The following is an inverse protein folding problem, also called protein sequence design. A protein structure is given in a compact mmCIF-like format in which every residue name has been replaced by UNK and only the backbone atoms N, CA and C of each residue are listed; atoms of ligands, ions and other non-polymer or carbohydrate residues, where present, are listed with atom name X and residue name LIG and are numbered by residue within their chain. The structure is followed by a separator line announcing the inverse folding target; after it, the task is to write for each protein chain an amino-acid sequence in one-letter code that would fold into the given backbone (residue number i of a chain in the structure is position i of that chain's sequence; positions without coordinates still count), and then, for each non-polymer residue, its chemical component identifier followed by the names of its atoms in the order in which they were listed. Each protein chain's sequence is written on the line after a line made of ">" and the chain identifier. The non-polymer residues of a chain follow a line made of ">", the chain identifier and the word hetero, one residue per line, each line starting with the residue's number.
data_IF_386178384269
#
_entry.id   IF_386178384269
#
_cell.length_a   1.000
_cell.length_b   1.000
_cell.length_c   1.000
_cell.angle_alpha   90.00
_cell.angle_beta   90.00
_cell.angle_gamma   90.00
#
_symmetry.space_group_name_H-M   'P 1'
#
loop_
_entity.id
_entity.type
_entity.pdbx_description
1 polymer ?
#
# COMPACT_ATOMS: atom_id res chain seq x y z
N UNK A 1 20.04 19.05 -31.21
CA UNK A 1 19.01 19.90 -31.19
C UNK A 1 17.66 19.18 -31.20
N UNK A 2 17.57 18.03 -32.03
CA UNK A 2 15.87 16.96 -32.00
C UNK A 2 15.61 16.27 -30.71
N UNK A 3 16.60 16.18 -29.59
CA UNK A 3 16.78 15.15 -28.57
C UNK A 3 16.21 16.31 -27.65
N UNK A 4 16.99 17.49 -27.08
CA UNK A 4 16.24 18.23 -26.49
C UNK A 4 14.83 18.91 -26.66
N UNK A 5 14.59 18.58 -27.61
CA UNK A 5 13.26 19.23 -27.95
C UNK A 5 12.24 17.90 -28.19
N UNK A 6 12.66 16.52 -27.95
CA UNK A 6 11.74 15.78 -27.52
C UNK A 6 11.75 15.40 -26.02
N UNK A 7 12.64 15.77 -25.68
CA UNK A 7 12.68 15.43 -23.92
C UNK A 7 11.66 16.80 -23.31
N UNK A 8 11.48 18.18 -24.03
CA UNK A 8 10.88 19.15 -23.58
C UNK A 8 9.63 18.75 -23.75
N UNK A 9 8.95 18.11 -24.86
CA UNK A 9 7.65 17.56 -25.47
C UNK A 9 7.33 16.53 -24.88
N UNK A 10 8.07 15.54 -23.75
CA UNK A 10 7.97 14.65 -22.97
C UNK A 10 7.23 15.15 -21.83
N UNK A 11 8.29 16.78 -21.16
CA UNK A 11 8.02 16.65 -19.68
C UNK A 11 6.76 18.17 -20.10
N UNK A 12 6.67 18.40 -21.15
CA UNK A 12 5.24 19.60 -20.81
C UNK A 12 3.98 18.30 -21.11
N UNK A 13 4.00 16.88 -21.83
CA UNK A 13 3.11 16.20 -21.95
C UNK A 13 2.87 15.42 -20.59
N UNK A 14 3.72 15.23 -19.69
CA UNK A 14 3.93 14.96 -18.16
C UNK A 14 3.17 15.76 -17.69
N UNK A 15 3.67 17.33 -17.68
CA UNK A 15 3.47 18.27 -16.48
C UNK A 15 1.73 18.25 -16.78
N UNK A 16 1.57 18.43 -17.96
CA UNK A 16 -0.03 18.70 -18.54
C UNK A 16 -1.03 17.66 -18.13
N UNK A 17 -0.55 15.90 -17.84
CA UNK A 17 -0.94 15.00 -18.01
C UNK A 17 -1.31 14.71 -15.84
N UNK A 18 -0.30 15.28 -15.32
CA UNK A 18 -0.08 15.64 -13.61
C UNK A 18 -0.94 17.05 -13.37
N UNK A 19 -1.17 17.68 -14.48
CA UNK A 19 -2.59 18.69 -14.30
C UNK A 19 -3.80 18.59 -14.41
N UNK A 20 -4.08 17.79 -15.10
CA UNK A 20 -5.22 17.09 -15.71
C UNK A 20 -5.85 15.96 -14.54
N UNK A 21 -4.51 14.98 -13.92
CA UNK A 21 -4.91 14.21 -12.52
C UNK A 21 -5.33 15.29 -11.68
N UNK A 22 -4.33 15.91 -10.90
CA UNK A 22 -4.62 16.78 -9.85
C UNK A 22 -6.18 17.53 -10.13
N UNK A 23 -6.41 18.25 -11.32
CA UNK A 23 -7.66 18.67 -11.14
C UNK A 23 -9.12 17.43 -11.31
N UNK A 24 -8.95 16.32 -11.72
CA UNK A 24 -9.76 15.39 -11.34
C UNK A 24 -9.41 14.95 -10.32
N UNK A 25 -8.39 14.64 -9.12
CA UNK A 25 -8.55 14.50 -7.85
C UNK A 25 -9.35 15.32 -6.99
N UNK A 26 -9.12 17.01 -7.22
CA UNK A 26 -9.49 17.78 -6.66
C UNK A 26 -11.50 18.21 -7.24
N UNK A 27 -11.70 17.43 -8.40
CA UNK A 27 -12.96 17.57 -8.71
C UNK A 27 -13.65 16.29 -7.87
N UNK A 28 -13.24 15.15 -7.81
CA UNK A 28 -13.39 13.90 -7.15
C UNK A 28 -13.37 13.96 -5.33
N UNK A 29 -12.45 14.86 -5.34
CA UNK A 29 -12.46 15.13 -3.72
C UNK A 29 -13.50 16.20 -2.89
N UNK A 30 -13.96 16.98 -3.90
CA UNK A 30 -14.95 17.87 -3.99
C UNK A 30 -16.25 17.11 -4.07
N UNK A 31 -16.66 16.55 -4.59
CA UNK A 31 -17.75 15.51 -5.14
C UNK A 31 -17.51 14.85 -4.28
N UNK A 32 -16.64 14.24 -3.43
CA UNK A 32 -16.58 13.12 -1.80
C UNK A 32 -17.57 13.66 -0.99
N UNK A 33 -16.56 15.57 -0.47
CA UNK A 33 -17.08 16.23 0.48
C UNK A 33 -18.58 16.91 0.74
N UNK A 34 -18.56 17.31 -1.05
CA UNK A 34 -20.27 17.48 -1.21
C UNK A 34 -21.62 16.23 -0.91
N UNK A 35 -20.50 15.18 -1.04
CA UNK A 35 -21.79 13.79 -0.94
C UNK A 35 -21.81 13.92 0.56
N UNK A 36 -20.48 13.91 1.26
CA UNK A 36 -20.79 14.10 2.68
C UNK A 36 -21.24 14.54 3.79
N UNK A 37 -21.30 16.14 3.02
CA UNK A 37 -22.25 17.04 3.63
C UNK A 37 -23.63 17.10 3.66
N UNK A 38 -24.10 16.37 2.03
CA UNK A 38 -25.47 16.38 1.80
C UNK A 38 -26.04 14.88 2.29
N UNK A 39 -24.98 13.66 2.60
CA UNK A 39 -25.43 12.89 3.54
C UNK A 39 -25.46 12.92 5.14
N UNK A 40 -24.69 13.90 5.54
CA UNK A 40 -24.73 14.32 6.85
C UNK A 40 -26.12 15.61 7.36
N UNK A 41 -26.45 15.83 6.51
CA UNK A 41 -27.83 16.78 6.53
C UNK A 41 -29.01 15.91 6.14
N UNK A 42 -28.70 15.24 5.17
CA UNK A 42 -29.97 13.94 5.67
C UNK A 42 -29.94 13.20 6.57
N UNK A 43 -28.92 12.67 7.15
CA UNK A 43 -29.18 12.07 8.70
C UNK A 43 -29.71 12.85 9.75
N UNK A 44 -29.30 14.26 9.59
CA UNK A 44 -29.10 15.15 10.69
C UNK A 44 -31.15 15.29 10.56
N UNK A 45 -31.61 15.70 9.31
CA UNK A 45 -32.84 15.49 8.90
C UNK A 45 -33.60 14.71 9.59
N UNK A 46 -33.45 13.09 8.80
CA UNK A 46 -33.91 11.82 9.40
C UNK A 46 -34.02 11.72 10.85
N UNK A 47 -32.67 12.06 11.39
CA UNK A 47 -32.59 11.63 13.23
C UNK A 47 -33.85 12.95 13.46
N UNK A 48 -33.58 13.94 13.26
CA UNK A 48 -35.01 15.05 13.70
C UNK A 48 -36.20 14.48 13.72
N UNK A 49 -36.93 13.70 12.45
CA UNK A 49 -37.70 13.50 11.94
C UNK A 49 -38.22 11.81 13.16
N UNK A 50 -37.39 11.28 13.29
CA UNK A 50 -37.16 10.16 14.40
C UNK A 50 -37.31 10.36 15.65
N UNK A 51 -36.96 11.10 16.10
CA UNK A 51 -37.10 12.01 17.07
C UNK A 51 -38.41 12.47 17.72
N UNK A 52 -38.88 13.18 16.73
CA UNK A 52 -40.92 13.40 16.60
C UNK A 52 -41.52 12.28 16.85
N UNK A 53 -41.06 10.94 16.40
CA UNK A 53 -41.68 9.99 16.40
C UNK A 53 -41.57 8.88 17.46
N UNK A 54 -40.17 9.09 17.47
CA UNK A 54 -39.98 8.23 19.28
C UNK A 54 -41.32 9.08 21.01
N UNK A 55 -40.97 10.01 20.43
CA UNK A 55 -42.04 11.07 21.80
C UNK A 55 -43.14 10.24 21.72
N UNK A 56 -43.68 10.08 20.65
CA UNK A 56 -45.19 8.60 20.39
C UNK A 56 -44.92 7.43 20.73
N UNK A 57 -43.87 6.66 20.40
CA UNK A 57 -43.89 5.15 20.50
C UNK A 57 -42.52 4.64 21.48
N UNK A 58 -42.23 5.75 22.24
CA UNK A 58 -41.47 4.85 23.18
C UNK A 58 -41.33 3.93 24.13
N UNK A 59 -42.72 3.78 24.20
CA UNK A 59 -42.78 2.38 25.40
C UNK A 59 -43.02 0.98 25.20
N UNK A 60 -43.17 0.96 23.43
CA UNK A 60 -43.43 -0.02 22.68
C UNK A 60 -42.49 -0.58 22.46
N UNK A 61 -41.46 0.23 21.51
CA UNK A 61 -40.26 -0.42 20.97
C UNK A 61 -38.95 -0.52 21.44
N UNK A 62 -38.19 0.07 22.74
CA UNK A 62 -37.25 0.31 23.26
C UNK A 62 -36.04 -0.80 23.25
N UNK A 63 -37.09 -2.24 23.39
CA UNK A 63 -36.19 -3.63 23.62
C UNK A 63 -36.65 -4.64 23.08
N UNK A 64 -36.92 -4.27 21.49
CA UNK A 64 -37.49 -5.06 20.49
C UNK A 64 -36.56 -5.88 19.75
N UNK A 65 -36.60 -7.14 19.21
CA UNK A 65 -35.78 -7.50 18.46
C UNK A 65 -36.01 -6.91 16.91
N UNK A 66 -36.64 -6.52 16.81
CA UNK A 66 -37.11 -4.92 15.52
C UNK A 66 -36.14 -4.04 15.78
N UNK A 67 -36.02 -3.34 16.71
CA UNK A 67 -35.45 -2.16 16.76
C UNK A 67 -33.63 -2.17 16.89
N UNK A 68 -33.44 -3.61 16.76
CA UNK A 68 -31.91 -3.32 16.82
C UNK A 68 -30.76 -3.77 15.22
N UNK A 69 -30.11 -3.19 15.36
CA UNK A 69 -29.77 -3.20 14.10
C UNK A 69 -29.21 -4.86 13.68
N UNK A 70 -29.36 -5.13 12.10
CA UNK A 70 -28.59 -6.43 11.81
C UNK A 70 -27.35 -7.21 12.39
N UNK A 71 -27.29 -8.13 13.81
CA UNK A 71 -26.29 -9.19 13.55
C UNK A 71 -25.48 -7.50 14.67
N UNK A 72 -26.02 -6.55 15.31
CA UNK A 72 -25.25 -5.57 15.59
C UNK A 72 -23.75 -5.51 16.43
N UNK A 73 -23.91 -6.25 16.96
CA UNK A 73 -22.85 -7.01 18.25
C UNK A 73 -21.23 -7.37 17.19
N UNK A 74 -22.00 -7.98 16.63
CA UNK A 74 -20.89 -8.92 15.75
C UNK A 74 -19.81 -7.79 14.57
N UNK A 75 -21.57 -6.88 13.91
CA UNK A 75 -20.58 -5.98 12.96
C UNK A 75 -19.97 -5.07 13.86
N UNK A 76 -20.24 -4.94 15.38
CA UNK A 76 -19.69 -3.53 15.72
C UNK A 76 -18.31 -4.34 15.71
N UNK A 77 -18.13 -5.09 16.29
CA UNK A 77 -17.13 -6.29 17.03
C UNK A 77 -15.97 -6.02 15.59
N UNK A 78 -16.37 -7.13 14.08
CA UNK A 78 -15.81 -6.70 13.29
C UNK A 78 -15.30 -5.68 12.55
N UNK A 79 -16.07 -4.13 13.05
CA UNK A 79 -15.56 -3.12 12.64
C UNK A 79 -14.33 -2.50 13.71
N UNK A 80 -14.87 -2.72 14.56
CA UNK A 80 -13.64 -2.10 15.96
C UNK A 80 -12.35 -2.87 15.70
N UNK A 81 -12.08 -4.40 15.44
CA UNK A 81 -10.76 -5.16 14.75
C UNK A 81 -10.51 -4.49 13.27
N UNK A 82 -11.45 -4.39 12.14
CA UNK A 82 -10.48 -3.83 11.44
C UNK A 82 -9.99 -2.53 10.79
N UNK A 83 -10.18 -1.86 12.48
CA UNK A 83 -9.69 -0.51 12.61
C UNK A 83 -8.61 -0.44 13.07
N UNK A 84 -8.03 -1.98 14.26
CA UNK A 84 -6.94 -2.35 14.93
C UNK A 84 -6.20 -2.65 14.03
N UNK A 85 -6.49 -3.59 12.89
CA UNK A 85 -6.01 -3.87 11.59
C UNK A 85 -5.36 -3.32 10.70
N UNK A 86 -6.35 -2.44 10.62
CA UNK A 86 -5.65 -0.98 9.63
C UNK A 86 -4.43 -0.46 10.21
N UNK A 87 -4.77 -0.02 11.48
CA UNK A 87 -3.38 0.61 12.60
C UNK A 87 -2.61 0.00 12.47
N UNK A 88 -2.51 -1.23 12.80
CA UNK A 88 -1.37 -2.70 12.82
C UNK A 88 -0.78 -2.38 11.61
N UNK A 89 -1.13 -2.26 10.58
CA UNK A 89 -1.33 -2.71 9.29
C UNK A 89 0.23 -1.28 9.06
N UNK A 90 -0.67 -0.01 9.11
CA UNK A 90 -0.16 1.09 8.49
C UNK A 90 1.44 1.43 9.78
N UNK A 91 1.32 0.83 10.79
CA UNK A 91 2.60 1.13 11.49
C UNK A 91 3.56 -0.34 11.14
N UNK A 92 3.17 -1.34 10.58
CA UNK A 92 4.01 -2.05 9.91
C UNK A 92 4.60 -1.73 8.72
N UNK A 93 4.07 -1.11 7.95
CA UNK A 93 4.76 -0.22 6.94
C UNK A 93 5.98 0.70 7.20
N UNK A 94 5.86 1.25 8.27
CA UNK A 94 6.94 2.14 9.07
C UNK A 94 7.83 1.23 9.07
N UNK A 95 8.12 0.25 10.06
CA UNK A 95 9.19 -0.86 10.29
C UNK A 95 9.54 -1.72 9.35
N UNK A 96 8.77 -1.87 8.51
CA UNK A 96 9.17 -2.80 7.39
C UNK A 96 9.58 -2.23 5.94
N UNK A 97 9.39 -0.73 5.89
CA UNK A 97 10.29 -0.24 4.53
C UNK A 97 11.80 -0.23 4.69
N UNK A 98 12.38 0.29 6.13
CA UNK A 98 13.60 0.09 6.38
C UNK A 98 14.42 -1.60 6.53
N UNK A 99 13.67 -2.31 7.30
CA UNK A 99 14.44 -4.10 7.05
C UNK A 99 13.92 -5.08 6.55
N UNK A 100 13.49 -4.94 5.54
CA UNK A 100 12.70 -6.39 4.96
C UNK A 100 13.14 -5.96 3.36
N UNK A 101 13.20 -5.17 2.80
CA UNK A 101 14.02 -4.54 1.45
C UNK A 101 15.03 -4.41 1.33
N UNK A 102 16.23 -5.56 0.67
CA UNK A 102 17.65 -5.63 0.32
C UNK A 102 18.01 -4.04 -0.39
N UNK A 103 17.21 -2.96 -1.21
CA UNK A 103 17.15 -2.15 -1.29
C UNK A 103 16.92 -1.22 -1.11
N UNK A 104 16.30 -1.54 0.48
CA UNK A 104 15.74 -0.10 1.03
C UNK A 104 16.47 1.25 1.29
N UNK A 105 15.74 2.13 1.79
CA UNK A 105 16.48 3.67 1.58
C UNK A 105 17.41 3.72 2.97
N UNK A 106 18.70 4.12 3.12
CA UNK A 106 19.50 4.00 3.92
C UNK A 106 20.62 2.96 3.94
N UNK A 107 19.68 1.45 2.90
CA UNK A 107 20.99 0.03 3.09
C UNK A 107 21.93 0.38 2.43
N UNK A 108 23.02 -0.12 2.68
CA UNK A 108 24.36 -0.53 2.02
C UNK A 108 24.68 -1.96 2.30
N UNK A 109 24.89 -2.30 1.14
CA UNK A 109 25.41 -4.05 0.84
C UNK A 109 26.29 -3.97 0.00
N UNK A 110 27.18 -5.24 -0.31
CA UNK A 110 28.28 -5.32 -1.38
C UNK A 110 26.68 -5.63 -2.20
N UNK A 111 27.44 -5.25 -3.74
CA UNK A 111 26.23 -5.89 -4.84
C UNK A 111 26.22 -6.96 -5.32
N UNK A 112 27.27 -7.52 -5.18
CA UNK A 112 27.58 -9.34 -5.47
C UNK A 112 26.18 -10.02 -4.72
N UNK A 113 26.66 -9.72 -3.41
CA UNK A 113 26.18 -10.17 -2.07
C UNK A 113 24.52 -9.88 -2.05
N UNK A 114 23.71 -8.91 -2.58
CA UNK A 114 23.01 -8.67 -2.62
C UNK A 114 22.15 -9.41 -4.02
N UNK A 115 22.67 -9.16 -4.58
CA UNK A 115 22.75 -10.00 -6.31
C UNK A 115 22.25 -11.51 -5.77
N UNK A 116 23.45 -11.65 -4.80
CA UNK A 116 23.55 -13.21 -4.63
C UNK A 116 22.58 -13.54 -4.08
N UNK A 117 21.70 -12.91 -3.62
CA UNK A 117 20.43 -12.78 -2.47
C UNK A 117 19.10 -13.16 -3.25
N UNK A 118 19.00 -11.77 -4.08
CA UNK A 118 17.92 -12.19 -4.96
C UNK A 118 17.84 -13.45 -5.82
N UNK A 119 19.29 -14.01 -6.83
CA UNK A 119 19.15 -14.90 -7.37
C UNK A 119 18.26 -16.30 -6.13
N UNK A 120 19.07 -16.43 -5.01
CA UNK A 120 18.88 -16.89 -4.26
C UNK A 120 17.08 -16.99 -4.10
N UNK A 121 16.48 -16.10 -3.16
CA UNK A 121 15.29 -15.87 -3.21
C UNK A 121 14.27 -15.93 -4.43
N UNK A 122 15.17 -15.77 -6.04
CA UNK A 122 13.89 -16.25 -7.25
C UNK A 122 14.19 -17.57 -7.03
N UNK A 123 15.28 -18.71 -6.99
CA UNK A 123 15.14 -20.53 -7.19
C UNK A 123 14.10 -20.66 -6.72
N UNK A 124 12.78 -20.26 -5.65
CA UNK A 124 11.74 -20.70 -4.90
C UNK A 124 10.80 -20.71 -5.78
N UNK A 125 11.07 -19.69 -7.03
CA UNK A 125 9.98 -18.97 -7.71
C UNK A 125 10.53 -18.96 -9.47
N UNK A 126 11.16 -20.08 -9.67
CA UNK A 126 12.19 -20.45 -10.65
C UNK A 126 10.78 -21.14 -11.64
N UNK A 127 10.91 -19.85 -12.96
CA UNK A 127 9.71 -20.81 -13.58
C UNK A 127 10.43 -22.12 -14.65
N UNK A 128 9.64 -22.88 -14.83
CA UNK A 128 10.17 -23.83 -15.77
C UNK A 128 11.00 -23.54 -17.58
N UNK A 129 10.73 -22.60 -18.08
CA UNK A 129 11.57 -21.92 -18.81
C UNK A 129 13.02 -21.74 -18.53
N UNK A 130 12.93 -20.63 -17.73
CA UNK A 130 14.27 -20.49 -16.40
C UNK A 130 15.33 -21.44 -15.80
N UNK A 131 14.55 -22.60 -15.77
CA UNK A 131 15.08 -23.95 -15.29
C UNK A 131 15.50 -24.79 -16.94
N UNK A 132 14.98 -24.87 -17.70
CA UNK A 132 15.54 -25.14 -18.99
C UNK A 132 16.77 -24.50 -19.57
N UNK A 133 16.47 -22.73 -19.22
CA UNK A 133 18.18 -22.44 -19.77
C UNK A 133 19.02 -22.26 -18.79
N UNK A 134 18.84 -23.25 -17.68
CA UNK A 134 19.88 -23.20 -16.81
C UNK A 134 20.28 -21.67 -16.00
N UNK A 135 18.59 -21.15 -15.34
CA UNK A 135 19.36 -19.89 -14.88
C UNK A 135 19.00 -20.77 -12.77
N UNK A 136 18.28 -21.67 -12.97
CA UNK A 136 17.67 -22.50 -11.78
C UNK A 136 18.13 -24.07 -12.03
N UNK A 137 18.13 -24.55 -10.68
CA UNK A 137 18.52 -26.08 -10.83
C UNK A 137 17.19 -26.90 -11.22
N UNK A 138 15.99 -26.77 -10.67
CA UNK A 138 14.52 -26.54 -11.45
C UNK A 138 13.32 -25.94 -11.30
N UNK A 139 12.19 -26.12 -11.91
CA UNK A 139 11.58 -25.41 -11.28
C UNK A 139 10.42 -25.39 -10.06
N UNK A 140 10.52 -24.11 -9.86
CA UNK A 140 9.62 -23.81 -7.87
C UNK A 140 8.05 -24.48 -8.28
N UNK A 141 7.87 -24.67 -6.92
CA UNK A 141 6.22 -24.83 -6.88
C UNK A 141 5.45 -23.59 -6.76
N UNK A 142 6.34 -22.63 -6.80
CA UNK A 142 5.82 -21.53 -6.93
C UNK A 142 6.13 -20.16 -8.01
N UNK A 143 6.31 -20.85 -9.61
CA UNK A 143 6.68 -20.14 -10.79
C UNK A 143 6.14 -19.27 -11.05
N UNK A 144 7.28 -17.89 -11.21
CA UNK A 144 6.50 -16.97 -11.58
C UNK A 144 5.91 -15.67 -10.64
N UNK A 145 6.15 -16.30 -9.33
CA UNK A 145 4.70 -15.23 -8.10
C UNK A 145 5.99 -14.13 -8.11
N UNK A 146 6.94 -14.02 -7.92
CA UNK A 146 7.85 -13.25 -7.71
C UNK A 146 7.93 -12.33 -8.66
N UNK A 147 7.49 -12.30 -10.17
CA UNK A 147 7.49 -11.28 -10.83
C UNK A 147 5.94 -10.97 -11.30
N UNK A 148 4.89 -11.64 -10.66
CA UNK A 148 3.96 -10.79 -11.24
C UNK A 148 3.37 -9.96 -10.42
N UNK A 149 2.72 -8.67 -10.69
CA UNK A 149 2.29 -7.80 -10.00
C UNK A 149 1.09 -8.14 -9.41
N UNK A 150 0.21 -9.69 -9.72
CA UNK A 150 -1.23 -9.80 -9.12
C UNK A 150 -0.56 -10.74 -7.77
N UNK A 151 0.47 -11.11 -7.81
CA UNK A 151 0.94 -11.69 -6.08
C UNK A 151 0.72 -10.49 -4.85
N UNK A 152 0.89 -9.19 -5.45
CA UNK A 152 0.80 -8.20 -4.86
C UNK A 152 -0.89 -8.06 -3.44
N UNK A 153 -1.97 -8.23 -4.44
CA UNK A 153 -3.23 -8.38 -4.26
C UNK A 153 -3.79 -9.46 -3.86
N UNK A 154 -2.65 -10.45 -3.43
CA UNK A 154 -3.03 -12.27 -3.14
C UNK A 154 -2.98 -11.98 -1.49
N UNK A 155 -4.05 -12.25 -0.61
CA UNK A 155 -4.10 -12.58 1.32
C UNK A 155 -2.49 -13.19 1.16
N UNK A 156 -1.60 -12.81 1.80
CA UNK A 156 -0.54 -13.91 2.34
C UNK A 156 0.10 -13.66 3.88
N UNK A 157 -0.35 -14.87 4.38
CA UNK A 157 0.13 -14.55 5.91
C UNK A 157 1.36 -14.70 6.06
N UNK A 158 2.13 -14.19 7.57
CA UNK A 158 3.54 -14.00 7.75
C UNK A 158 4.28 -15.53 6.89
N UNK A 159 5.19 -15.59 6.96
CA UNK A 159 6.16 -16.15 6.84
C UNK A 159 5.86 -17.82 5.45
N UNK A 160 4.58 -17.42 4.79
CA UNK A 160 4.20 -18.30 3.60
C UNK A 160 5.10 -17.82 2.33
N UNK A 161 5.14 -18.71 1.29
CA UNK A 161 5.69 -18.75 0.15
C UNK A 161 4.85 -17.50 -0.64
N UNK A 162 3.90 -17.21 -0.60
CA UNK A 162 3.31 -16.04 -1.27
C UNK A 162 3.54 -14.63 -0.56
N UNK A 163 3.77 -14.26 0.94
CA UNK A 163 4.70 -13.38 1.40
C UNK A 163 6.13 -12.80 1.10
N UNK A 164 6.95 -14.50 1.06
CA UNK A 164 8.19 -14.34 0.15
C UNK A 164 7.96 -13.47 -1.27
N UNK A 165 7.45 -14.42 -1.88
CA UNK A 165 7.30 -13.82 -3.36
C UNK A 165 6.63 -12.23 -3.86
N UNK A 166 5.72 -11.57 -2.55
CA UNK A 166 5.56 -10.41 -2.46
C UNK A 166 6.93 -9.56 -2.37
N UNK A 167 7.52 -9.84 -1.00
CA UNK A 167 8.79 -9.33 -0.68
C UNK A 167 9.90 -9.53 -1.93
N UNK A 168 10.03 -10.46 -2.38
CA UNK A 168 10.65 -10.73 -3.76
C UNK A 168 10.00 -9.69 -5.19
N UNK A 169 9.09 -9.73 -5.15
CA UNK A 169 8.81 -9.00 -6.46
C UNK A 169 8.65 -7.38 -5.74
N UNK A 170 8.93 -6.90 -4.67
CA UNK A 170 8.88 -5.26 -4.59
C UNK A 170 10.47 -5.29 -4.36
N UNK A 171 11.33 -6.48 -4.09
CA UNK A 171 12.58 -6.05 -3.98
C UNK A 171 13.12 -6.17 -5.94
N UNK A 172 12.68 -6.97 -6.49
CA UNK A 172 12.95 -6.92 -8.31
C UNK A 172 12.77 -5.31 -8.60
N UNK A 173 11.72 -4.73 -8.09
CA UNK A 173 11.13 -3.52 -8.65
C UNK A 173 12.32 -1.91 -8.31
N UNK A 174 12.40 -2.71 -6.97
CA UNK A 174 13.51 -1.19 -6.52
C UNK A 174 14.37 -2.07 -6.99
N UNK A 175 15.19 -3.01 -7.01
CA UNK A 175 16.57 -3.08 -7.81
C UNK A 175 17.48 -3.16 -6.60
N UNK A 176 18.89 -3.32 -7.34
CA UNK A 176 19.89 -3.83 -6.66
C UNK A 176 20.26 -2.21 -5.30
N UNK A 177 21.10 -2.61 -3.85
CA UNK A 177 21.61 -1.53 -3.01
C UNK A 177 22.62 -1.14 -3.44
N UNK A 178 22.87 0.14 -2.92
CA UNK A 178 24.22 0.61 -3.46
C UNK A 178 25.56 0.21 -2.71
N UNK A 179 26.06 0.38 -3.38
CA UNK A 179 27.68 -0.16 -2.40
C UNK A 179 28.16 0.60 -1.59
N UNK A 180 28.61 -0.03 -0.72
CA UNK A 180 29.30 0.42 0.81
C UNK A 180 30.40 1.25 0.55
N UNK A 181 31.03 2.60 1.27
CA UNK A 181 30.97 3.31 1.46
C UNK A 181 32.45 3.29 2.86
N UNK A 182 33.23 3.64 2.72
CA UNK A 182 34.17 3.31 3.89
C UNK A 182 34.11 4.72 4.49
N UNK A 183 33.98 5.28 5.69
CA UNK A 183 34.00 6.58 6.58
C UNK A 183 34.95 7.42 6.34
N UNK A 184 36.15 6.89 5.88
CA UNK A 184 37.08 7.88 5.42
C UNK A 184 37.26 8.46 3.85
N UNK A 185 36.46 7.81 3.13
CA UNK A 185 36.48 8.29 1.92
C UNK A 185 34.90 8.47 1.58
N UNK A 186 33.75 8.92 2.49
CA UNK A 186 32.61 9.29 2.71
C UNK A 186 32.84 10.89 3.26
N UNK A 187 34.07 11.19 3.68
CA UNK A 187 35.17 12.58 4.59
C UNK A 187 35.30 12.98 3.16
N UNK A 188 36.06 12.72 2.04
CA UNK A 188 36.53 13.35 0.43
C UNK A 188 35.14 13.77 -0.15
N UNK A 189 35.60 15.13 -0.75
CA UNK A 189 34.74 15.57 -1.91
C UNK A 189 33.78 14.74 -2.25
N UNK A 190 34.62 13.51 -3.21
CA UNK A 190 34.17 12.28 -4.21
C UNK A 190 33.05 11.71 -3.46
N UNK A 191 33.80 11.41 -2.26
CA UNK A 191 32.86 10.62 -1.01
C UNK A 191 31.28 11.49 -0.62
N UNK A 192 31.36 12.77 -0.38
CA UNK A 192 30.36 12.97 -0.10
C UNK A 192 29.47 13.36 -1.32
N UNK A 193 29.50 13.61 -2.83
CA UNK A 193 28.79 13.33 -3.79
C UNK A 193 28.32 12.34 -3.60
N UNK A 194 29.06 11.21 -3.98
CA UNK A 194 27.95 10.26 -3.60
C UNK A 194 27.47 9.89 -2.53
N UNK A 195 27.69 10.04 -1.48
CA UNK A 195 26.57 10.16 0.07
C UNK A 195 25.11 10.77 -0.69
N UNK A 196 25.36 12.35 -1.24
CA UNK A 196 24.07 13.33 -1.56
C UNK A 196 23.37 12.33 -2.55
N UNK A 197 24.22 11.87 -3.41
CA UNK A 197 23.62 11.01 -4.83
C UNK A 197 22.65 9.93 -4.24
N UNK A 198 23.06 9.24 -3.48
CA UNK A 198 22.31 8.21 -2.74
C UNK A 198 21.33 9.09 -1.88
N UNK A 199 20.96 9.74 -0.97
CA UNK A 199 20.33 10.43 -0.47
C UNK A 199 19.24 10.64 -1.15
N UNK A 200 19.70 11.45 -2.55
CA UNK A 200 18.58 11.72 -3.36
C UNK A 200 18.03 10.69 -3.98
N UNK A 201 18.91 9.68 -4.13
CA UNK A 201 17.78 9.03 -4.72
C UNK A 201 16.80 7.74 -3.75
N UNK A 202 17.26 7.80 -2.78
CA UNK A 202 16.74 6.90 -1.76
C UNK A 202 15.18 8.20 -1.95
N UNK A 203 15.70 9.57 -1.37
CA UNK A 203 14.58 10.21 -1.20
C UNK A 203 13.34 10.12 -2.64
N UNK A 204 13.65 9.92 -3.69
CA UNK A 204 13.19 10.00 -4.50
C UNK A 204 12.45 8.03 -4.99
N UNK A 205 13.05 7.12 -4.23
CA UNK A 205 12.44 5.89 -4.37
C UNK A 205 11.61 5.54 -3.31
N UNK A 206 12.00 6.01 -1.94
CA UNK A 206 11.29 5.93 -0.86
C UNK A 206 9.31 5.63 -1.00
N UNK A 207 8.93 7.06 -1.95
CA UNK A 207 7.35 7.05 -2.06
C UNK A 207 7.26 5.42 -2.23
N UNK A 208 7.80 5.20 -3.47
CA UNK A 208 7.67 4.02 -4.31
C UNK A 208 7.17 2.76 -3.66
N UNK A 209 8.19 2.61 -2.71
CA UNK A 209 8.45 1.31 -1.86
C UNK A 209 7.29 1.27 -0.80
N UNK A 210 7.43 2.43 -0.03
CA UNK A 210 6.20 2.69 1.07
C UNK A 210 4.94 2.12 0.57
N UNK A 211 4.56 2.94 -1.09
CA UNK A 211 3.46 2.54 -1.46
C UNK A 211 3.17 0.78 -1.66
N UNK A 212 4.19 0.30 -1.85
CA UNK A 212 3.99 -1.32 -2.28
C UNK A 212 4.16 -1.65 -1.03
N UNK A 213 4.72 -1.46 0.03
CA UNK A 213 4.76 -1.97 1.00
C UNK A 213 3.24 -2.03 2.01
N UNK A 214 2.50 -0.36 1.77
CA UNK A 214 1.11 0.04 1.86
C UNK A 214 0.32 -1.44 0.91
N UNK A 215 -0.13 -1.48 -0.14
CA UNK A 215 -0.58 -2.80 -0.69
C UNK A 215 -0.22 -4.07 -0.16
N UNK A 216 0.92 -4.30 0.30
CA UNK A 216 1.13 -5.70 0.77
C UNK A 216 0.63 -5.92 2.28
N UNK A 217 0.27 -4.76 3.02
CA UNK A 217 0.03 -4.93 4.44
C UNK A 217 -1.59 -5.10 3.78
N UNK A 218 -2.31 -4.50 3.29
CA UNK A 218 -3.32 -4.24 3.04
C UNK A 218 -3.98 -5.98 3.01
N UNK A 219 -2.46 -6.92 2.10
CA UNK A 219 -3.31 -7.99 2.16
C UNK A 219 -2.50 -9.27 3.20
N UNK A 220 -1.95 -8.56 4.08
CA UNK A 220 -1.25 -9.48 5.16
C UNK A 220 -1.76 -9.41 6.61
N UNK A 221 -3.03 -10.69 6.85
CA UNK A 221 -3.11 -10.62 8.35
C UNK A 221 -2.19 -10.61 9.54
N UNK A 222 -2.97 -9.29 9.85
CA UNK A 222 -1.83 -8.90 11.24
C UNK A 222 -1.47 -9.81 11.81
N UNK A 223 -0.17 -10.27 13.22
CA UNK A 223 -0.11 -10.58 14.05
C UNK A 223 -0.31 -9.66 15.24
N UNK A 224 -0.88 -10.23 15.76
CA UNK A 224 -1.64 -9.42 17.55
C UNK A 224 -3.49 -8.84 17.02
N UNK A 225 -3.79 -9.23 16.19
CA UNK A 225 -5.42 -8.84 16.18
C UNK A 225 -6.14 -9.35 17.19
N UNK A 226 -6.81 -8.29 17.99
CA UNK A 226 -7.32 -8.65 19.64
C UNK A 226 -8.10 -9.72 19.06
N UNK A 227 -8.32 -10.49 20.51
CA UNK A 227 -9.18 -11.88 20.68
C UNK A 227 -10.08 -11.43 21.02
N UNK A 228 -11.46 -10.74 20.41
CA UNK A 228 -12.39 -10.01 20.22
C UNK A 228 -13.94 -10.92 19.48
N UNK A 229 -13.12 -11.33 18.60
CA UNK A 229 -14.09 -11.93 17.55
C UNK A 229 -14.37 -13.49 17.94
N UNK A 230 -15.49 -13.58 18.09
CA UNK A 230 -16.81 -15.16 18.42
C UNK A 230 -15.52 -16.10 17.86
N UNK A 231 -15.13 -16.42 16.75
CA UNK A 231 -14.21 -16.95 15.94
C UNK A 231 -12.49 -16.45 16.25
N UNK A 232 -12.12 -17.37 17.07
CA UNK A 232 -10.52 -16.44 17.62
C UNK A 232 -9.65 -17.31 16.83
N UNK A 233 -9.90 -18.45 15.40
CA UNK A 233 -9.34 -18.82 15.27
C UNK A 233 -8.53 -18.30 13.49
N UNK A 234 -9.39 -17.23 12.96
CA UNK A 234 -8.77 -16.86 11.47
C UNK A 234 -8.04 -15.27 11.67
N UNK A 235 -7.30 -14.73 12.03
CA UNK A 235 -6.52 -13.60 11.59
C UNK A 235 -7.20 -13.25 10.26
N UNK A 236 -7.38 -12.59 9.98
CA UNK A 236 -8.45 -11.54 8.61
C UNK A 236 -6.97 -10.29 8.46
N UNK A 237 -6.55 -10.53 6.77
CA UNK A 237 -6.25 -9.24 6.75
C UNK A 237 -7.40 -8.19 6.34
N UNK A 238 -6.61 -6.69 6.26
CA UNK A 238 -7.66 -5.77 6.26
C UNK A 238 -8.37 -5.68 4.97
N UNK A 239 -7.84 -5.95 3.90
CA UNK A 239 -8.68 -6.04 2.69
C UNK A 239 -9.47 -7.60 2.64
N UNK A 240 -9.18 -8.68 3.33
CA UNK A 240 -10.42 -9.82 4.27
C UNK A 240 -11.78 -8.84 4.75
N UNK A 241 -11.72 -8.05 5.84
CA UNK A 241 -12.35 -7.66 6.11
C UNK A 241 -13.41 -6.85 5.22
N UNK A 242 -12.87 -5.81 4.44
CA UNK A 242 -13.52 -4.95 3.91
C UNK A 242 -14.72 -6.21 2.67
N UNK A 243 -14.16 -7.16 2.49
CA UNK A 243 -14.72 -8.16 2.07
C UNK A 243 -15.62 -8.70 2.20
N UNK A 244 -15.46 -9.27 3.99
CA UNK A 244 -16.62 -9.49 4.56
C UNK A 244 -18.09 -8.25 4.49
N UNK A 245 -17.31 -7.34 4.51
CA UNK A 245 -18.45 -6.50 5.12
C UNK A 245 -19.53 -6.41 3.72
N UNK A 246 -18.30 -6.04 2.40
CA UNK A 246 -19.34 -5.88 1.10
C UNK A 246 -20.04 -7.42 1.10
N UNK A 247 -19.63 -8.48 1.16
CA UNK A 247 -20.29 -9.59 1.12
C UNK A 247 -21.62 -9.73 2.24
N UNK A 248 -21.40 -8.85 3.19
CA UNK A 248 -22.55 -8.94 3.97
C UNK A 248 -24.10 -8.16 3.65
N UNK A 249 -23.72 -6.73 3.12
CA UNK A 249 -24.41 -5.76 2.20
C UNK A 249 -24.94 -6.06 0.65
N UNK A 250 -24.12 -6.80 0.36
CA UNK A 250 -24.26 -7.02 -1.09
C UNK A 250 -23.67 -7.75 -1.92
N UNK A 251 -24.28 -8.94 -2.30
CA UNK A 251 -24.37 -10.54 -2.76
C UNK A 251 -25.19 -11.66 -2.61
N UNK A 252 -25.12 -12.57 -2.97
CA UNK A 252 -25.66 -13.75 -2.81
C UNK A 252 -25.51 -14.93 -1.56
N UNK A 253 -24.34 -14.26 -0.89
CA UNK A 253 -24.25 -15.06 -0.05
C UNK A 253 -25.33 -15.46 1.08
N UNK A 254 -25.11 -16.28 2.40
CA UNK A 254 -26.16 -16.28 3.16
C UNK A 254 -26.30 -14.80 4.57
N UNK A 255 -25.11 -14.94 4.54
CA UNK A 255 -24.99 -13.01 5.03
C UNK A 255 -26.33 -12.59 4.78
N UNK A 256 -25.98 -12.22 3.47
CA UNK A 256 -26.70 -11.31 2.63
C UNK A 256 -28.67 -11.74 2.50
N UNK A 257 -28.80 -12.91 2.86
CA UNK A 257 -29.62 -13.36 2.33
C UNK A 257 -30.42 -12.79 3.66
N UNK A 258 -29.68 -13.45 5.34
CA UNK A 258 -30.13 -12.51 6.35
C UNK A 258 -30.80 -11.54 6.76
N UNK A 259 -29.68 -10.29 6.02
CA UNK A 259 -29.51 -9.22 6.10
C UNK A 259 -31.11 -8.76 5.28
N UNK A 260 -31.24 -9.41 4.41
CA UNK A 260 -32.39 -8.99 3.25
C UNK A 260 -33.20 -9.18 3.79
N UNK A 261 -33.83 -10.67 4.64
CA UNK A 261 -34.95 -10.98 5.45
C UNK A 261 -34.57 -10.23 6.79
N UNK A 262 -33.60 -9.44 7.02
CA UNK A 262 -33.86 -8.74 8.62
C UNK A 262 -34.62 -7.58 8.29
N UNK A 263 -34.27 -7.13 6.99
CA UNK A 263 -34.66 -5.75 6.50
C UNK A 263 -36.23 -5.74 6.33
N UNK A 264 -36.86 -6.67 5.69
CA UNK A 264 -38.64 -6.95 5.84
C UNK A 264 -39.31 -6.66 7.13
N UNK A 265 -38.50 -7.16 8.01
CA UNK A 265 -38.92 -7.33 9.25
C UNK A 265 -38.97 -6.51 10.35
N UNK A 266 -37.86 -5.28 10.04
CA UNK A 266 -37.11 -4.21 10.67
C UNK A 266 -38.36 -2.83 11.08
N UNK A 267 -38.49 -2.49 12.26
CA UNK A 267 -38.83 -1.23 12.35
C UNK A 267 -38.23 0.00 11.76
N UNK A 268 -38.41 1.47 11.73
CA UNK A 268 -38.14 2.78 10.91
C UNK A 268 -36.62 2.84 11.83
N UNK A 269 -36.82 2.70 13.22
CA UNK A 269 -35.16 2.81 14.18
C UNK A 269 -34.44 1.88 13.38
N UNK A 270 -34.63 0.56 13.30
CA UNK A 270 -33.87 -0.97 12.89
C UNK A 270 -33.52 -0.23 11.69
N UNK A 271 -33.98 0.07 10.98
CA UNK A 271 -33.02 0.69 9.20
C UNK A 271 -32.38 1.49 9.65
N UNK A 272 -32.50 2.52 10.24
CA UNK A 272 -31.79 3.51 10.38
C UNK A 272 -30.70 3.52 11.16
N UNK A 273 -30.71 2.74 12.28
CA UNK A 273 -29.31 2.12 12.70
C UNK A 273 -28.49 1.49 11.20
N UNK A 274 -29.73 0.47 10.34
CA UNK A 274 -28.05 -0.07 9.93
C UNK A 274 -27.68 0.50 8.86
N UNK A 275 -28.74 1.84 8.15
CA UNK A 275 -28.29 2.75 7.68
C UNK A 275 -26.74 3.78 8.15
N UNK A 276 -27.17 4.17 9.09
CA UNK A 276 -26.35 4.35 10.05
C UNK A 276 -24.93 3.64 10.43
N UNK A 277 -24.71 2.48 10.18
CA UNK A 277 -23.40 1.40 10.05
C UNK A 277 -23.22 1.73 8.56
N UNK A 278 -23.97 1.66 7.41
CA UNK A 278 -23.84 1.24 5.89
C UNK A 278 -23.15 3.04 5.91
N UNK A 279 -23.13 4.14 6.36
CA UNK A 279 -22.91 5.62 6.43
C UNK A 279 -21.17 5.34 7.00
N UNK A 280 -21.35 4.78 8.01
CA UNK A 280 -19.66 4.90 9.09
C UNK A 280 -18.70 4.15 8.10
N UNK A 281 -19.12 2.96 7.36
CA UNK A 281 -18.65 2.03 6.60
C UNK A 281 -18.44 2.94 5.42
N UNK A 282 -18.80 3.30 4.62
CA UNK A 282 -18.62 4.23 3.40
C UNK A 282 -17.81 5.18 4.23
N UNK A 283 -17.79 6.11 5.06
CA UNK A 283 -16.44 7.01 5.66
C UNK A 283 -15.27 6.22 5.92
N UNK A 284 -15.06 4.75 6.48
CA UNK A 284 -14.07 4.20 6.37
C UNK A 284 -13.62 4.01 4.96
N UNK A 285 -14.20 3.86 3.83
CA UNK A 285 -13.94 3.79 2.36
C UNK A 285 -13.23 4.84 2.34
N UNK A 286 -13.82 5.85 2.60
CA UNK A 286 -13.52 7.48 1.99
C UNK A 286 -12.03 7.51 2.82
N UNK A 287 -11.90 7.81 3.76
CA UNK A 287 -10.79 7.43 4.40
C UNK A 287 -9.99 6.52 3.73
N UNK A 288 -9.44 5.67 3.51
CA UNK A 288 -8.67 4.80 3.03
C UNK A 288 -8.37 5.11 1.77
N UNK A 289 -9.64 5.61 0.70
CA UNK A 289 -9.14 6.32 -0.93
C UNK A 289 -8.50 7.45 -0.37
N UNK A 290 -8.62 8.50 0.67
CA UNK A 290 -7.62 9.48 0.87
C UNK A 290 -6.86 8.99 1.34
N UNK A 291 -6.13 8.07 1.66
CA UNK A 291 -4.91 7.87 2.04
C UNK A 291 -4.15 6.71 0.80
N UNK A 292 -4.98 6.48 0.59
CA UNK A 292 -4.23 6.11 -1.52
C UNK A 292 -4.27 6.92 -1.94
N UNK A 293 -4.78 8.15 -1.65
CA UNK A 293 -4.61 9.50 -2.94
C UNK A 293 -3.23 10.40 -2.32
N UNK A 294 -3.35 10.11 -1.21
CA UNK A 294 -2.37 10.95 -0.51
C UNK A 294 -0.57 9.64 -1.06
N UNK A 295 -0.60 8.88 -1.06
CA UNK A 295 0.53 7.86 -1.74
C UNK A 295 0.59 7.82 -3.22
N UNK A 296 -0.58 7.99 -4.05
CA UNK A 296 -0.52 8.40 -5.46
C UNK A 296 0.39 10.31 -5.57
N UNK A 297 0.03 11.12 -5.01
CA UNK A 297 0.40 12.39 -4.88
C UNK A 297 2.00 12.24 -4.61
N UNK A 298 2.10 11.75 -3.65
CA UNK A 298 3.69 11.35 -3.42
C UNK A 298 4.65 11.16 -4.32
N UNK A 299 4.16 9.65 -4.77
CA UNK A 299 4.71 8.58 -5.98
C UNK A 299 4.98 9.79 -7.15
N UNK A 300 3.87 10.63 -7.25
CA UNK A 300 3.84 11.17 -8.74
C UNK A 300 4.67 12.98 -8.27
N UNK A 301 4.90 13.07 -7.29
CA UNK A 301 5.59 13.96 -7.27
C UNK A 301 7.27 13.56 -7.29
N UNK A 302 7.43 12.52 -6.39
CA UNK A 302 9.10 11.92 -6.90
C UNK A 302 9.57 11.67 -8.25
N UNK A 303 8.05 11.05 -9.29
CA UNK A 303 8.40 10.95 -10.45
C UNK A 303 8.81 12.29 -11.56
N UNK A 304 7.86 13.26 -11.39
CA UNK A 304 8.18 14.85 -11.34
C UNK A 304 9.57 15.36 -10.69
N UNK A 305 10.21 15.06 -9.93
CA UNK A 305 11.32 15.40 -9.22
C UNK A 305 12.30 14.50 -10.18
N UNK A 306 12.17 13.35 -10.30
CA UNK A 306 12.99 12.38 -11.14
C UNK A 306 13.29 13.03 -12.72
N UNK A 307 12.21 13.79 -13.20
CA UNK A 307 12.22 14.24 -14.15
C UNK A 307 12.75 15.14 -14.63
N UNK A 308 12.46 16.66 -13.48
CA UNK A 308 12.79 17.40 -13.50
C UNK A 308 14.67 17.27 -13.57
N UNK A 309 15.13 16.60 -12.59
CA UNK A 309 16.45 15.94 -12.66
C UNK A 309 17.36 15.44 -13.94
N UNK A 310 16.66 14.99 -14.61
CA UNK A 310 17.10 14.09 -15.65
C UNK A 310 17.06 15.50 -17.01
N UNK A 311 15.88 16.29 -17.17
CA UNK A 311 16.03 17.35 -17.79
C UNK A 311 17.39 18.12 -17.16
N UNK A 312 17.74 18.83 -16.08
CA UNK A 312 18.13 19.93 -15.66
C UNK A 312 20.04 19.32 -15.56
N UNK A 313 20.07 18.11 -15.66
CA UNK A 313 21.36 17.18 -15.23
C UNK A 313 21.64 16.44 -16.31
N UNK A 314 21.73 16.15 -17.67
CA UNK A 314 22.08 15.76 -18.61
C UNK A 314 23.36 16.12 -18.84
N UNK A 315 24.41 17.23 -18.04
CA UNK A 315 25.82 17.89 -17.58
C UNK A 315 26.15 16.96 -16.07
N UNK A 316 25.29 17.09 -15.06
CA UNK A 316 25.41 16.46 -13.67
C UNK A 316 25.57 15.04 -13.19
N UNK A 317 24.29 14.62 -14.31
CA UNK A 317 24.70 13.05 -14.64
C UNK A 317 26.03 12.11 -14.65
N UNK A 318 26.42 13.07 -16.25
CA UNK A 318 27.90 12.02 -16.50
C UNK A 318 28.92 12.58 -15.78
N UNK A 319 28.77 13.70 -14.76
CA UNK A 319 29.85 13.46 -13.57
C UNK A 319 29.82 12.85 -12.61
N UNK A 320 28.53 13.07 -12.07
CA UNK A 320 28.02 11.93 -10.92
C UNK A 320 28.61 10.51 -11.52
N UNK A 321 27.90 9.92 -12.71
CA UNK A 321 28.56 8.95 -13.14
C UNK A 321 30.07 8.06 -13.08
N UNK A 322 30.48 9.57 -13.53
CA UNK A 322 32.21 9.55 -13.45
C UNK A 322 32.56 9.31 -12.19
N UNK A 323 32.10 10.12 -11.01
CA UNK A 323 32.71 10.03 -9.48
C UNK A 323 31.74 8.83 -8.68
N UNK A 324 30.69 8.00 -9.12
CA UNK A 324 30.70 6.53 -8.99
C UNK A 324 31.35 5.48 -8.91
N UNK A 325 31.92 5.64 -10.62
CA UNK A 325 32.79 4.51 -11.26
C UNK A 325 34.54 4.38 -10.77
N UNK A 326 34.68 5.81 -10.30
CA UNK A 326 35.75 6.37 -9.39
C UNK A 326 35.89 5.71 -8.26
N UNK A 327 34.77 6.02 -7.14
CA UNK A 327 34.49 5.33 -5.68
C UNK A 327 34.75 3.71 -6.06
N UNK A 328 33.72 3.13 -7.11
CA UNK A 328 34.02 1.66 -7.19
C UNK A 328 35.24 1.28 -7.63
N UNK A 329 36.26 1.96 -7.86
CA UNK A 329 37.38 1.08 -8.38
C UNK A 329 38.20 1.73 -7.28
N UNK A 330 38.87 2.71 -6.64
CA UNK A 330 39.13 2.93 -5.35
C UNK A 330 38.37 1.75 -4.44
N UNK A 331 37.18 1.31 -4.05
CA UNK A 331 36.89 0.33 -3.09
C UNK A 331 37.48 -0.76 -3.23
N UNK A 332 37.21 -0.86 -5.01
CA UNK A 332 37.56 -2.66 -5.65
C UNK A 332 39.50 -2.37 -5.62
N UNK A 333 40.18 -1.21 -5.49
CA UNK A 333 41.70 -1.19 -5.27
C UNK A 333 42.23 -1.81 -4.09
N UNK A 334 41.13 -1.14 -3.16
CA UNK A 334 41.70 -1.23 -1.82
C UNK A 334 41.47 -2.34 -1.30
N UNK A 335 40.19 -3.22 -1.53
CA UNK A 335 39.71 -4.71 -1.08
C UNK A 335 40.49 -5.84 -1.74
N UNK A 336 41.32 -5.40 -3.33
CA UNK A 336 42.48 -5.99 -3.49
C UNK A 336 44.03 -5.88 -3.12
N UNK A 337 44.40 -4.63 -2.51
CA UNK A 337 45.32 -4.72 -1.27
C UNK A 337 45.47 -4.82 0.47
N UNK A 338 44.56 -5.57 0.66
CA UNK A 338 43.68 -6.08 1.55
C UNK A 338 43.95 -7.92 1.76
N UNK A 339 44.59 -8.55 0.56
CA UNK A 339 44.82 -9.36 0.89
C UNK A 339 45.86 -9.84 0.73
#
# INVERSE_FOLDING_TARGET
>A
TNLSLGIKKQQDDVTAAIKILTKQEAVSAQGISDNAHKNAQSLVTAYQAVKQSEQMKKAQFEFGAHGQAFKACEVLGDREQAQQDNKSADSSILNKVGSEVVAAPGVYMNPHKAQEAMLQAHNEFCTTSQAASGLCGAAGENAGLSLQASTLFTTAAPDTAMARAQNALINNMVGLPDAPIDGRIAKTSAGQDYVMAKLAKDALTSPAITSLKAIQAQYSPVAGGGTNSHDSSTKLAPMQHLEKSVSRYLGSGQDYKDFAKSQAIKDERGLMVDGLIQSTERLNLQYQQYKSNERKEAVLAALVSAESKLTDGSIEVTDRSKSTGNIRRIALSQAMASK
#
